data_IF_012647847109
#
_entry.id   IF_012647847109
#
_cell.length_a   1.000
_cell.length_b   1.000
_cell.length_c   1.000
_cell.angle_alpha   90.00
_cell.angle_beta   90.00
_cell.angle_gamma   90.00
#
_symmetry.space_group_name_H-M   'P 1'
#
loop_
_entity.id
_entity.type
_entity.pdbx_description
1 polymer ?
#
# COMPACT_ATOMS: atom_id res chain seq x y z
N UNK A 1 -5.11 18.17 10.43
CA UNK A 1 -4.51 17.48 8.86
C UNK A 1 -3.02 16.90 9.96
N UNK A 2 -2.44 16.12 10.18
CA UNK A 2 -1.03 15.44 10.06
C UNK A 2 -0.41 15.71 8.63
N UNK A 3 0.74 15.76 8.70
CA UNK A 3 1.78 16.20 7.52
C UNK A 3 1.88 14.90 6.96
N UNK A 4 1.60 14.99 6.06
CA UNK A 4 1.37 14.03 4.99
C UNK A 4 2.99 13.56 4.81
N UNK A 5 4.37 14.20 5.48
CA UNK A 5 5.75 13.28 5.62
C UNK A 5 5.63 12.92 6.84
N UNK A 6 5.19 13.03 8.19
CA UNK A 6 5.11 12.39 8.86
C UNK A 6 4.33 11.18 8.92
N UNK A 7 3.27 11.36 8.22
CA UNK A 7 2.17 9.90 7.79
C UNK A 7 3.85 9.07 6.61
N UNK A 8 3.97 9.28 5.71
CA UNK A 8 4.77 8.85 4.70
C UNK A 8 5.96 8.23 5.56
N UNK A 9 6.46 9.14 6.46
CA UNK A 9 7.45 8.58 7.75
C UNK A 9 7.35 6.84 8.32
N UNK A 10 5.71 7.07 9.05
CA UNK A 10 5.35 5.66 9.17
C UNK A 10 5.16 4.89 8.47
N UNK A 11 4.48 4.60 7.00
CA UNK A 11 4.47 4.05 6.32
C UNK A 11 5.46 3.73 5.63
N UNK A 12 6.62 4.18 5.09
CA UNK A 12 7.89 3.72 4.59
C UNK A 12 8.65 2.85 6.21
N UNK A 13 8.31 3.06 7.49
CA UNK A 13 8.66 1.77 7.98
C UNK A 13 7.90 1.01 8.04
N UNK A 14 6.83 0.53 8.28
CA UNK A 14 5.89 -0.22 7.86
C UNK A 14 6.15 -1.35 6.70
N UNK A 15 6.10 -0.47 5.18
CA UNK A 15 6.07 -1.16 4.22
C UNK A 15 7.44 -1.86 4.39
N UNK A 16 8.98 -1.07 4.76
CA UNK A 16 10.28 -1.44 4.90
C UNK A 16 10.27 -3.18 5.16
N UNK A 17 9.37 -3.23 6.73
CA UNK A 17 9.07 -4.64 7.58
C UNK A 17 8.46 -5.22 6.93
N UNK A 18 7.37 -5.07 5.98
CA UNK A 18 5.94 -6.06 5.13
C UNK A 18 7.35 -6.87 4.07
N UNK A 19 8.25 -6.23 3.19
CA UNK A 19 8.57 -6.64 2.80
C UNK A 19 9.90 -7.58 3.19
N UNK A 20 10.36 -6.96 4.21
CA UNK A 20 12.03 -7.99 5.05
C UNK A 20 10.93 -9.24 5.80
N UNK A 21 9.73 -9.36 6.01
CA UNK A 21 9.07 -10.53 6.43
C UNK A 21 8.37 -11.46 5.26
N UNK A 22 8.04 -10.38 4.42
CA UNK A 22 7.79 -11.68 3.52
C UNK A 22 8.73 -11.43 1.95
N UNK A 23 10.04 -11.50 2.21
CA UNK A 23 10.66 -11.34 1.05
C UNK A 23 10.89 -12.73 0.15
N UNK A 24 10.94 -13.93 0.75
CA UNK A 24 10.47 -15.13 0.38
C UNK A 24 9.58 -15.26 -0.65
N UNK A 25 8.28 -14.33 -0.56
CA UNK A 25 6.74 -14.70 -1.12
C UNK A 25 6.96 -13.71 -2.36
N UNK A 26 7.20 -12.62 -2.08
CA UNK A 26 7.64 -11.62 -2.93
C UNK A 26 8.60 -11.91 -3.91
N UNK A 27 9.84 -12.55 -3.67
CA UNK A 27 10.62 -13.01 -4.50
C UNK A 27 9.92 -14.23 -5.95
N UNK A 28 9.27 -14.99 -5.11
CA UNK A 28 9.08 -16.08 -5.43
C UNK A 28 7.81 -16.09 -6.00
N UNK A 29 6.84 -15.65 -6.10
CA UNK A 29 5.63 -14.72 -7.08
C UNK A 29 6.14 -13.86 -8.75
N UNK A 30 7.15 -12.45 -7.82
CA UNK A 30 7.30 -11.63 -8.74
C UNK A 30 8.16 -12.10 -9.65
N UNK A 31 9.37 -12.88 -9.39
CA UNK A 31 10.34 -13.81 -10.56
C UNK A 31 9.56 -14.98 -11.28
N UNK A 32 8.31 -14.99 -11.50
CA UNK A 32 7.51 -16.07 -12.53
C UNK A 32 6.74 -14.76 -13.87
N UNK A 33 7.43 -16.03 -14.60
CA UNK A 33 6.66 -15.16 -16.07
C UNK A 33 4.98 -14.56 -15.73
N UNK A 34 4.18 -15.46 -14.86
CA UNK A 34 3.07 -14.90 -14.77
C UNK A 34 2.62 -13.44 -14.11
N UNK A 35 3.92 -12.80 -13.20
CA UNK A 35 3.47 -11.89 -12.81
C UNK A 35 3.31 -10.36 -13.51
N UNK A 36 1.97 -10.35 -13.06
CA UNK A 36 1.76 -8.61 -13.95
C UNK A 36 2.21 -7.50 -12.82
N UNK A 37 1.54 -7.47 -12.20
CA UNK A 37 2.24 -6.18 -10.76
C UNK A 37 1.76 -6.41 -9.14
N UNK A 38 2.03 -5.53 -8.66
CA UNK A 38 1.06 -5.60 -6.89
C UNK A 38 0.09 -4.73 -6.79
N UNK A 39 -0.49 -4.46 -6.37
CA UNK A 39 -1.14 -3.10 -5.91
C UNK A 39 -1.41 -3.35 -4.13
N UNK A 40 -1.24 -2.20 -3.32
CA UNK A 40 -1.53 -1.90 -2.09
C UNK A 40 -2.01 -0.73 -1.81
N UNK A 41 -3.03 -0.64 -0.36
CA UNK A 41 -3.61 0.26 -0.11
C UNK A 41 -3.98 0.04 1.14
N UNK A 42 -4.49 1.38 2.15
CA UNK A 42 -4.56 1.30 3.75
C UNK A 42 -6.12 1.70 4.26
N UNK A 43 -6.39 0.47 4.53
CA UNK A 43 -7.41 0.57 5.14
C UNK A 43 -7.78 1.26 6.59
N UNK A 44 -7.60 2.49 6.81
CA UNK A 44 -7.37 3.21 8.14
C UNK A 44 -8.35 2.66 8.85
N UNK A 45 -9.89 2.36 8.94
CA UNK A 45 -10.94 2.20 9.24
C UNK A 45 -11.06 0.95 9.68
N UNK A 46 -10.38 -0.11 9.33
CA UNK A 46 -10.02 -1.37 9.73
C UNK A 46 -8.81 -1.41 10.50
N UNK A 47 -7.85 -0.78 9.70
CA UNK A 47 -6.29 -0.41 10.64
C UNK A 47 -5.41 -1.66 9.89
N UNK A 48 -5.91 -1.79 8.61
CA UNK A 48 -5.20 -2.62 7.74
C UNK A 48 -4.42 -2.08 6.69
N UNK A 49 -3.04 -2.62 6.11
CA UNK A 49 -2.33 -2.38 5.34
C UNK A 49 -2.85 -3.84 4.10
N UNK A 50 -3.51 -3.75 3.08
CA UNK A 50 -3.32 -4.86 2.03
C UNK A 50 -2.57 -4.84 0.77
N UNK A 51 -1.96 -6.03 0.36
CA UNK A 51 -0.84 -5.95 -0.32
C UNK A 51 -1.47 -7.12 -1.29
N UNK A 52 -1.55 -6.68 -2.54
CA UNK A 52 -1.85 -8.20 -3.37
C UNK A 52 -1.13 -8.00 -4.74
N UNK A 53 -1.11 -9.44 -5.25
CA UNK A 53 0.02 -9.68 -6.14
C UNK A 53 -0.84 -10.49 -7.34
N UNK A 54 -0.21 -10.02 -8.31
CA UNK A 54 -1.59 -9.84 -9.81
C UNK A 54 -0.67 -11.38 -10.48
N UNK A 55 -1.37 -12.26 -11.30
CA UNK A 55 -0.28 -12.47 -12.50
C UNK A 55 -1.35 -11.95 -13.76
N UNK A 56 -0.81 -11.97 -15.27
CA UNK A 56 -1.28 -11.24 -15.95
C UNK A 56 -2.74 -12.41 -16.39
N UNK A 57 -3.37 -11.85 -17.45
CA UNK A 57 -4.23 -12.38 -17.52
C UNK A 57 -4.13 -13.79 -18.45
N UNK A 58 -5.05 -14.41 -18.50
CA UNK A 58 -4.91 -15.70 -18.91
C UNK A 58 -3.73 -16.55 -18.72
N UNK A 59 -2.94 -16.26 -17.47
CA UNK A 59 -1.67 -16.91 -17.33
C UNK A 59 -2.00 -17.19 -15.89
N UNK A 60 -1.55 -18.23 -15.13
CA UNK A 60 -1.25 -18.69 -13.68
C UNK A 60 0.05 -18.53 -13.10
N UNK A 61 -0.01 -18.32 -11.31
CA UNK A 61 0.79 -18.44 -10.81
C UNK A 61 1.51 -19.98 -10.66
N UNK A 62 2.70 -20.69 -10.71
CA UNK A 62 2.72 -21.30 -9.79
C UNK A 62 2.68 -21.75 -8.43
N UNK A 63 2.21 -22.27 -7.38
CA UNK A 63 1.80 -22.08 -6.24
C UNK A 63 2.53 -22.21 -4.92
N UNK A 64 2.80 -21.24 -4.33
CA UNK A 64 4.03 -21.20 -3.10
C UNK A 64 3.11 -22.48 -2.27
N UNK A 65 3.71 -23.83 -1.28
CA UNK A 65 3.26 -24.63 -0.78
C UNK A 65 3.05 -23.99 0.77
N UNK A 66 3.32 -22.76 1.02
CA UNK A 66 3.13 -21.97 2.51
C UNK A 66 2.57 -20.68 2.28
N UNK A 67 2.32 -20.21 1.10
CA UNK A 67 2.29 -19.10 0.88
C UNK A 67 1.20 -18.62 -0.56
N UNK A 68 -0.15 -17.48 -0.05
CA UNK A 68 -0.61 -17.44 -1.07
C UNK A 68 -0.27 -16.33 -1.94
N UNK A 69 -0.70 -15.65 -3.30
CA UNK A 69 -0.49 -14.58 -3.99
C UNK A 69 -1.54 -13.59 -3.84
N UNK A 70 -3.05 -14.35 -3.41
CA UNK A 70 -4.14 -13.37 -3.44
C UNK A 70 -3.99 -13.37 -1.70
N UNK A 71 -4.52 -11.89 -1.42
CA UNK A 71 -4.44 -11.62 -0.02
C UNK A 71 -2.75 -11.76 0.52
N UNK A 72 -1.98 -11.34 -0.12
CA UNK A 72 -0.54 -11.82 -0.06
C UNK A 72 -0.17 -11.47 1.37
N UNK A 73 -0.97 -9.88 1.95
CA UNK A 73 -0.71 -9.64 3.29
C UNK A 73 -1.80 -9.06 3.50
N UNK A 74 -2.00 -9.23 4.32
CA UNK A 74 -3.04 -8.20 5.18
C UNK A 74 -2.50 -7.81 6.63
N UNK A 75 -2.21 -6.94 7.13
CA UNK A 75 -1.28 -6.59 8.00
C UNK A 75 -1.99 -5.41 8.93
N UNK A 76 -2.55 -6.30 10.38
CA UNK A 76 -3.55 -5.47 11.03
C UNK A 76 -2.61 -4.34 12.16
N UNK A 77 -2.59 -3.30 11.25
CA UNK A 77 -1.57 -2.44 12.28
C UNK A 77 -1.88 -2.59 13.59
N UNK A 78 -2.83 -2.85 14.38
CA UNK A 78 -3.47 -2.93 16.19
C UNK A 78 -2.56 -3.91 16.45
N UNK A 79 -2.28 -4.87 15.83
CA UNK A 79 -1.39 -5.66 16.56
C UNK A 79 0.07 -5.71 16.94
N UNK A 80 0.25 -4.93 15.96
CA UNK A 80 2.05 -4.73 16.16
C UNK A 80 2.30 -3.85 17.35
N UNK A 81 3.53 -3.65 17.80
CA UNK A 81 3.70 -2.90 19.28
C UNK A 81 5.24 -1.80 18.80
N UNK A 82 5.71 -2.09 17.96
CA UNK A 82 6.91 -1.37 17.21
C UNK A 82 6.30 0.53 17.38
N UNK A 83 6.88 1.32 16.83
CA UNK A 83 6.72 2.54 17.51
C UNK A 83 6.11 3.21 16.46
N UNK A 84 6.47 3.10 15.22
CA UNK A 84 5.77 3.02 13.81
C UNK A 84 3.92 2.83 13.70
N UNK A 85 3.97 1.39 14.18
CA UNK A 85 2.41 0.90 14.07
C UNK A 85 2.21 1.86 15.27
N UNK A 86 2.36 1.84 16.51
CA UNK A 86 1.47 2.48 17.86
C UNK A 86 1.30 4.00 17.51
N UNK A 87 1.82 4.50 16.34
CA UNK A 87 1.85 6.27 15.98
C UNK A 87 0.98 5.55 14.93
N UNK A 88 0.70 4.95 14.14
CA UNK A 88 -0.12 4.99 12.60
C UNK A 88 -1.39 4.68 13.48
N UNK A 89 -1.42 3.67 14.06
CA UNK A 89 -2.95 3.43 14.98
C UNK A 89 -3.38 4.68 15.65
N UNK A 90 -2.62 5.26 16.48
CA UNK A 90 -3.13 6.15 17.25
C UNK A 90 -4.00 7.67 16.09
N UNK A 91 -3.06 7.64 14.95
CA UNK A 91 -3.64 8.57 13.78
C UNK A 91 -5.06 7.79 13.38
N UNK A 92 -4.69 6.68 13.17
CA UNK A 92 -6.74 6.25 12.55
C UNK A 92 -7.30 6.24 13.45
N UNK A 93 -7.08 6.45 15.11
CA UNK A 93 -8.03 6.09 16.14
C UNK A 93 -8.64 7.91 16.03
N UNK A 94 -7.48 8.83 15.65
CA UNK A 94 -8.19 9.79 15.88
C UNK A 94 -9.45 10.21 14.32
N UNK A 95 -8.61 9.80 13.31
CA UNK A 95 -9.54 9.62 12.28
C UNK A 95 -10.84 9.15 12.41
N UNK A 96 -10.97 7.60 12.49
CA UNK A 96 -12.11 6.87 13.26
C UNK A 96 -13.00 7.92 13.89
N UNK A 97 -12.61 8.58 15.34
CA UNK A 97 -13.18 9.34 15.90
C UNK A 97 -13.57 10.49 15.12
N UNK A 98 -13.15 11.17 14.52
CA UNK A 98 -13.59 12.48 13.65
C UNK A 98 -14.28 11.88 12.55
N UNK A 99 -14.25 11.10 12.05
CA UNK A 99 -15.28 10.43 10.77
C UNK A 99 -16.84 10.14 11.65
N UNK A 100 -16.95 9.59 12.70
CA UNK A 100 -17.84 9.20 13.85
C UNK A 100 -18.22 10.47 14.43
N UNK A 101 -17.70 11.64 14.30
CA UNK A 101 -18.32 13.05 14.65
C UNK A 101 -18.86 14.15 13.68
N UNK A 102 -18.71 13.74 12.33
CA UNK A 102 -18.75 14.03 11.45
C UNK A 102 -20.29 14.44 11.01
N UNK A 103 -21.02 15.52 10.69
CA UNK A 103 -22.04 15.71 10.25
C UNK A 103 -22.09 15.38 8.68
N UNK A 104 -21.36 15.17 8.12
CA UNK A 104 -21.40 15.01 6.55
C UNK A 104 -21.34 16.36 5.59
N UNK A 105 -20.89 17.06 6.40
CA UNK A 105 -20.68 18.67 5.16
C UNK A 105 -19.41 18.19 4.67
N UNK A 106 -19.67 18.08 3.40
CA UNK A 106 -18.67 18.72 1.93
C UNK A 106 -17.98 20.05 2.05
N UNK A 107 -16.44 19.83 2.08
CA UNK A 107 -15.57 20.87 1.92
C UNK A 107 -16.19 21.65 0.83
N UNK A 108 -15.54 22.61 0.79
CA UNK A 108 -15.59 23.60 -0.56
C UNK A 108 -14.95 23.39 -1.70
N UNK A 109 -14.19 22.19 -2.16
CA UNK A 109 -14.15 21.45 -3.09
C UNK A 109 -15.27 19.99 -3.34
N UNK A 110 -16.45 19.70 -2.81
CA UNK A 110 -17.32 18.96 -2.51
C UNK A 110 -16.65 17.68 -1.87
N UNK A 111 -15.70 17.54 -1.24
CA UNK A 111 -15.17 16.20 -0.36
C UNK A 111 -15.81 16.36 0.71
N UNK A 112 -16.32 14.84 1.54
CA UNK A 112 -16.89 14.87 2.68
C UNK A 112 -14.95 14.44 2.91
N UNK A 113 -15.45 14.56 4.96
CA UNK A 113 -14.26 14.30 5.68
C UNK A 113 -13.74 12.86 5.54
N UNK A 114 -14.48 11.95 5.07
CA UNK A 114 -13.73 10.31 5.07
C UNK A 114 -13.46 9.97 3.45
N UNK A 115 -13.57 11.14 2.60
CA UNK A 115 -12.95 10.20 1.06
C UNK A 115 -11.64 11.26 1.18
N UNK A 116 -11.37 12.09 2.19
CA UNK A 116 -10.20 13.29 2.04
C UNK A 116 -8.85 12.69 2.81
N UNK A 117 -9.49 11.51 4.10
CA UNK A 117 -8.48 11.23 4.86
C UNK A 117 -8.80 9.87 4.29
N UNK A 118 -9.52 8.94 3.24
CA UNK A 118 -8.81 7.60 2.23
C UNK A 118 -7.63 8.32 1.21
N UNK A 119 -8.02 9.77 0.54
CA UNK A 119 -7.09 10.10 -0.30
C UNK A 119 -5.76 10.94 0.77
N UNK A 120 -6.12 11.26 1.79
CA UNK A 120 -4.54 11.78 2.70
C UNK A 120 -3.76 10.29 2.79
N UNK A 121 -4.57 9.43 3.39
CA UNK A 121 -3.75 7.76 3.91
C UNK A 121 -3.41 7.47 2.24
N UNK A 122 -3.49 7.01 1.17
CA UNK A 122 -3.35 7.05 0.06
C UNK A 122 -1.68 7.78 -0.16
N UNK A 123 -2.12 9.35 -0.36
CA UNK A 123 -1.54 9.67 -1.33
C UNK A 123 0.18 9.67 -0.02
N UNK A 124 0.01 9.55 1.14
CA UNK A 124 1.08 9.38 2.05
C UNK A 124 1.55 8.03 2.06
N UNK A 125 0.87 6.85 1.66
CA UNK A 125 1.49 5.43 1.43
C UNK A 125 1.98 5.48 -0.08
N UNK A 126 1.69 6.44 -0.80
CA UNK A 126 2.59 6.51 -1.86
C UNK A 126 3.64 7.42 -2.15
N UNK A 127 4.06 8.25 -1.49
CA UNK A 127 4.71 9.30 -0.93
C UNK A 127 6.01 8.19 -0.32
N UNK A 128 5.37 7.25 0.80
CA UNK A 128 6.67 5.82 0.86
C UNK A 128 6.67 5.22 -0.03
N UNK A 129 6.34 4.85 -0.84
CA UNK A 129 6.80 3.72 -2.28
C UNK A 129 7.55 4.50 -3.26
N UNK A 130 7.32 6.36 -2.57
CA UNK A 130 8.39 6.67 -3.90
C UNK A 130 10.04 7.03 -3.20
N UNK A 131 9.65 6.66 -1.91
CA UNK A 131 11.06 6.50 -1.20
C UNK A 131 12.26 6.00 -1.76
N UNK A 132 13.14 6.70 -2.03
CA UNK A 132 14.19 5.81 -1.89
C UNK A 132 14.39 4.33 -1.11
N UNK A 133 14.76 4.00 0.10
CA UNK A 133 14.54 2.90 0.76
C UNK A 133 13.59 1.82 0.32
N UNK A 134 12.39 2.19 0.13
CA UNK A 134 10.96 1.40 -0.39
C UNK A 134 11.33 0.93 -2.02
N UNK A 135 11.67 2.04 -2.67
CA UNK A 135 11.87 1.50 -4.13
C UNK A 135 13.12 0.88 -4.33
N UNK A 136 14.07 0.73 -3.53
CA UNK A 136 15.38 -0.09 -3.49
C UNK A 136 15.06 -1.13 -3.25
N UNK A 137 14.63 -1.41 -2.02
CA UNK A 137 13.83 -2.89 -2.12
C UNK A 137 13.26 -3.30 -2.49
N UNK A 138 12.24 -2.99 -3.08
CA UNK A 138 11.12 -3.47 -3.92
C UNK A 138 12.32 -3.57 -5.41
N UNK A 139 13.10 -2.85 -5.85
CA UNK A 139 13.64 -3.16 -7.07
C UNK A 139 14.76 -4.25 -7.09
N UNK A 140 15.42 -4.73 -5.66
CA UNK A 140 16.29 -5.72 -5.44
C UNK A 140 15.30 -7.42 -6.06
N UNK A 141 14.31 -7.04 -5.92
CA UNK A 141 13.01 -8.13 -6.02
C UNK A 141 12.56 -8.07 -7.26
N UNK A 142 12.01 -6.93 -8.00
CA UNK A 142 11.75 -6.38 -9.33
C UNK A 142 12.49 -6.89 -9.95
N UNK A 143 13.75 -6.97 -9.90
CA UNK A 143 14.78 -6.96 -11.37
C UNK A 143 15.11 -8.67 -11.48
N UNK A 144 14.22 -9.77 -10.73
CA UNK A 144 14.57 -10.97 -10.62
C UNK A 144 13.24 -11.31 -12.12
N UNK A 145 12.30 -10.59 -12.25
CA UNK A 145 11.31 -11.07 -13.43
C UNK A 145 12.38 -10.65 -14.41
N UNK A 146 12.52 -11.32 -15.21
CA UNK A 146 13.02 -11.19 -16.81
C UNK A 146 12.36 -10.08 -17.52
N UNK A 147 11.16 -9.97 -17.59
CA UNK A 147 9.86 -9.37 -18.14
C UNK A 147 10.25 -7.49 -17.34
N UNK A 148 10.74 -8.11 -16.44
CA UNK A 148 10.70 -6.21 -15.79
C UNK A 148 11.73 -5.01 -15.98
N UNK A 149 10.99 -3.98 -16.39
CA UNK A 149 11.91 -2.69 -16.68
C UNK A 149 11.40 -1.82 -15.31
N UNK A 150 12.72 -1.01 -15.10
CA UNK A 150 12.91 -0.29 -13.94
C UNK A 150 11.63 1.15 -14.37
N UNK A 151 11.79 1.11 -15.58
CA UNK A 151 11.08 2.45 -16.02
C UNK A 151 9.38 1.97 -15.93
N UNK A 152 9.21 1.10 -15.41
CA UNK A 152 7.94 0.48 -15.25
C UNK A 152 6.93 0.58 -13.72
N UNK A 153 8.24 0.60 -12.85
CA UNK A 153 7.90 0.64 -11.60
C UNK A 153 6.28 1.21 -10.84
N UNK A 154 6.06 2.50 -11.46
CA UNK A 154 4.72 2.82 -11.11
C UNK A 154 3.92 2.27 -12.13
N UNK A 155 3.79 1.04 -12.58
CA UNK A 155 2.62 0.43 -13.54
C UNK A 155 2.67 -0.35 -12.89
N UNK A 156 3.44 -1.20 -12.21
CA UNK A 156 3.85 -2.34 -12.10
C UNK A 156 3.46 -2.38 -10.17
N UNK A 157 3.95 -1.42 -9.83
CA UNK A 157 3.54 -1.18 -8.21
C UNK A 157 2.58 -0.41 -8.03
N UNK A 158 1.62 -0.41 -7.88
CA UNK A 158 0.26 0.90 -7.58
C UNK A 158 -0.31 0.51 -6.28
N UNK A 159 -0.82 2.43 -5.78
CA UNK A 159 -1.41 2.48 -4.38
C UNK A 159 -2.36 2.88 -4.94
N UNK A 160 -3.85 1.78 -4.70
CA UNK A 160 -4.96 2.09 -5.32
C UNK A 160 -5.84 2.24 -4.20
N UNK A 161 -7.19 2.89 -4.37
CA UNK A 161 -8.12 2.73 -3.24
C UNK A 161 -9.30 1.17 -3.60
N UNK A 162 -9.42 0.32 -2.76
CA UNK A 162 -9.98 -1.11 -3.66
C UNK A 162 -11.45 -0.92 -3.49
N UNK A 163 -11.86 0.36 -2.54
CA UNK A 163 -13.48 0.46 -2.79
C UNK A 163 -13.88 1.21 -3.99
N UNK A 164 -13.23 1.96 -4.98
CA UNK A 164 -13.35 2.48 -5.87
C UNK A 164 -13.65 3.75 -5.48
N UNK A 165 -13.62 4.75 -4.35
CA UNK A 165 -13.62 6.12 -4.51
C UNK A 165 -12.82 7.06 -5.31
N UNK A 166 -11.44 6.15 -5.42
CA UNK A 166 -10.32 6.39 -6.35
C UNK A 166 -10.06 5.69 -7.41
N UNK A 167 -10.47 5.80 -8.57
CA UNK A 167 -10.18 4.98 -9.50
C UNK A 167 -9.01 5.42 -10.28
N UNK A 168 -7.86 5.37 -9.60
CA UNK A 168 -6.47 5.68 -10.27
C UNK A 168 -5.25 5.00 -8.93
N UNK A 169 -4.40 5.37 -10.00
CA UNK A 169 -2.73 5.12 -9.18
C UNK A 169 -2.59 5.81 -8.18
N UNK A 170 -2.22 6.08 -7.28
CA UNK A 170 -1.83 7.28 -6.22
C UNK A 170 -0.14 7.64 -6.53
N UNK A 171 0.27 6.43 -7.13
CA UNK A 171 1.82 6.43 -7.26
C UNK A 171 2.30 7.50 -8.10
N UNK A 172 1.14 7.16 -9.20
CA UNK A 172 1.25 8.58 -10.52
C UNK A 172 1.18 9.62 -10.63
N UNK A 173 0.47 10.25 -9.54
CA UNK A 173 0.52 11.55 -9.04
C UNK A 173 1.69 12.17 -8.61
N UNK A 174 2.39 11.57 -8.18
CA UNK A 174 4.18 11.91 -7.36
C UNK A 174 5.13 11.87 -8.43
N UNK A 175 4.50 11.72 -9.60
CA UNK A 175 5.94 11.11 -10.93
C UNK A 175 5.87 12.75 -12.01
#
# INVERSE_FOLDING_TARGET
MHDIQELSGLYKKQVSRLIEENIEGLTFYVKQEAFSHMTISAAFWHGDLYWNIWNKDGSKFEPHTRLSHDEFIVEDVYFNKDEATVKLRAIYDKWNQATADDDGEEDDEGEDLFSRLIRQSHEALAAAFHSDTVTQQLMTILVQNPNFEAAKFNQVIRVEDPDGQFEFNFLEQLA
#
